data_IF_418653305495
#
_entry.id   IF_418653305495
#
_cell.length_a   1.000
_cell.length_b   1.000
_cell.length_c   1.000
_cell.angle_alpha   90.00
_cell.angle_beta   90.00
_cell.angle_gamma   90.00
#
_symmetry.space_group_name_H-M   'P 1'
#
loop_
_entity.id
_entity.type
_entity.pdbx_description
1 polymer ?
#
# COMPACT_ATOMS: atom_id res chain seq x y z
N UNK A 1 1.70 -1.65 -14.32
CA UNK A 1 3.12 -1.97 -14.39
C UNK A 1 3.59 -0.38 -14.14
N UNK A 2 3.81 0.63 -14.86
CA UNK A 2 4.14 1.87 -14.46
C UNK A 2 4.38 2.41 -12.98
N UNK A 3 2.87 2.41 -12.10
CA UNK A 3 2.93 2.18 -10.93
C UNK A 3 3.61 1.46 -10.25
N UNK A 4 3.73 -0.23 -10.47
CA UNK A 4 5.04 -0.86 -9.68
C UNK A 4 6.11 0.03 -9.92
N UNK A 5 6.54 -0.31 -10.84
CA UNK A 5 7.78 0.37 -11.20
C UNK A 5 8.46 1.67 -10.18
N UNK A 6 7.53 2.59 -9.93
CA UNK A 6 7.73 3.98 -9.35
C UNK A 6 8.01 3.43 -8.07
N UNK A 7 6.87 3.05 -7.67
CA UNK A 7 6.96 2.61 -6.34
C UNK A 7 8.13 1.43 -5.58
N UNK A 8 8.68 1.12 -6.51
CA UNK A 8 9.97 -0.03 -6.30
C UNK A 8 11.49 0.81 -6.36
N UNK A 9 11.05 1.54 -7.13
CA UNK A 9 12.36 2.89 -7.71
C UNK A 9 12.83 3.99 -6.39
N UNK A 10 11.22 3.98 -5.62
CA UNK A 10 11.68 4.88 -4.44
C UNK A 10 11.75 4.03 -3.57
N UNK A 11 11.95 2.26 -3.05
CA UNK A 11 12.53 1.69 -2.60
C UNK A 11 14.06 1.17 -2.44
N UNK A 12 14.95 1.59 -3.82
CA UNK A 12 15.59 1.24 -3.90
C UNK A 12 16.90 1.28 -3.35
N UNK A 13 16.65 2.20 -2.26
CA UNK A 13 17.68 2.82 -1.21
C UNK A 13 17.32 1.98 0.48
N UNK A 14 16.58 1.57 0.18
CA UNK A 14 16.11 0.83 1.36
C UNK A 14 16.56 -0.42 1.35
N UNK A 15 17.47 -1.36 2.43
CA UNK A 15 18.32 -2.53 2.58
C UNK A 15 17.48 -3.43 2.68
N UNK A 16 16.18 -3.22 2.83
CA UNK A 16 14.90 -4.56 2.79
C UNK A 16 14.50 -4.48 1.55
N UNK A 17 15.14 -3.76 0.15
CA UNK A 17 14.14 -3.97 -0.40
C UNK A 17 13.92 -5.23 -1.82
N UNK A 18 15.42 -6.29 -1.30
CA UNK A 18 15.78 -7.47 -1.14
C UNK A 18 14.32 -8.43 -1.06
N UNK A 19 13.67 -8.18 0.27
CA UNK A 19 13.10 -8.75 1.24
C UNK A 19 11.33 -8.76 0.35
N UNK A 20 11.39 -7.94 -0.72
CA UNK A 20 10.17 -7.72 -1.27
C UNK A 20 10.23 -8.65 -2.33
N UNK A 21 8.83 -9.17 -2.72
CA UNK A 21 8.67 -9.98 -3.63
C UNK A 21 7.24 -9.44 -4.37
N UNK A 22 7.44 -9.18 -5.68
CA UNK A 22 6.02 -8.52 -6.35
C UNK A 22 5.35 -9.41 -6.99
N UNK A 23 3.53 -9.40 -6.99
CA UNK A 23 2.79 -10.32 -7.53
C UNK A 23 1.87 -9.74 -8.24
N UNK A 24 2.17 -9.29 -9.67
CA UNK A 24 0.84 -8.56 -10.32
C UNK A 24 -0.18 -9.81 -11.19
N UNK A 25 -1.04 -10.05 -10.59
CA UNK A 25 -2.11 -10.76 -11.43
C UNK A 25 -3.13 -10.34 -12.54
N UNK A 26 -3.25 -9.22 -12.69
CA UNK A 26 -3.67 -8.92 -13.89
C UNK A 26 -3.19 -7.37 -14.10
N UNK A 27 -1.99 -7.60 -14.86
CA UNK A 27 -1.24 -6.77 -16.28
C UNK A 27 -1.69 -5.95 -17.00
N UNK A 28 -2.61 -6.58 -17.64
CA UNK A 28 -3.44 -5.52 -18.46
C UNK A 28 -4.77 -4.94 -18.10
N UNK A 29 -4.69 -4.67 -16.66
CA UNK A 29 -5.76 -3.84 -15.91
C UNK A 29 -5.44 -2.57 -15.43
N UNK A 30 -6.12 -1.21 -16.62
CA UNK A 30 -6.06 0.10 -16.32
C UNK A 30 -6.57 0.40 -15.06
N UNK A 31 -5.90 1.57 -14.18
CA UNK A 31 -6.73 2.14 -13.09
C UNK A 31 -6.12 3.43 -13.05
N UNK A 32 -7.02 4.48 -13.21
CA UNK A 32 -6.99 6.35 -12.88
C UNK A 32 -6.82 6.46 -11.61
N UNK A 33 -5.47 7.01 -11.46
CA UNK A 33 -5.03 7.23 -9.80
C UNK A 33 -3.72 8.58 -10.58
N UNK A 34 -3.71 8.83 -9.14
CA UNK A 34 -2.60 9.84 -8.86
C UNK A 34 -0.84 9.38 -8.71
N UNK A 35 -0.78 8.63 -9.77
CA UNK A 35 0.48 7.84 -9.75
C UNK A 35 1.54 8.18 -8.44
N UNK A 36 1.65 8.74 -8.70
CA UNK A 36 2.95 9.60 -7.58
C UNK A 36 2.32 9.73 -6.40
N UNK A 37 1.02 9.82 -5.66
CA UNK A 37 0.67 10.05 -4.58
C UNK A 37 0.28 8.39 -4.04
N UNK A 38 -0.24 7.85 -5.38
CA UNK A 38 -0.33 6.43 -4.86
C UNK A 38 1.13 5.97 -4.89
N UNK A 39 2.17 5.99 -5.72
CA UNK A 39 3.57 5.34 -5.18
C UNK A 39 3.76 5.78 -3.96
N UNK A 40 3.76 6.51 -3.24
CA UNK A 40 3.96 7.32 -2.23
C UNK A 40 3.51 6.80 -0.84
N UNK A 41 1.94 6.61 -1.06
CA UNK A 41 1.08 5.50 -0.15
C UNK A 41 1.53 4.01 -0.17
N UNK A 42 1.60 3.59 -1.58
CA UNK A 42 2.65 2.03 -1.53
C UNK A 42 3.51 2.16 -0.84
N UNK A 43 4.47 2.80 -0.69
CA UNK A 43 5.90 3.24 -0.26
C UNK A 43 6.13 3.38 1.35
N UNK A 44 4.71 3.96 1.90
CA UNK A 44 4.65 4.41 3.21
C UNK A 44 4.56 2.84 3.75
N UNK A 45 3.69 2.09 3.32
CA UNK A 45 3.04 0.59 3.61
C UNK A 45 3.71 -0.07 3.73
N UNK A 46 4.78 -0.17 2.10
CA UNK A 46 6.20 -1.22 2.54
C UNK A 46 7.20 -0.67 3.65
N UNK A 47 7.39 0.42 3.58
CA UNK A 47 8.18 0.91 4.38
C UNK A 47 7.96 0.76 5.96
N UNK A 48 6.60 0.83 6.03
CA UNK A 48 6.05 0.13 7.72
C UNK A 48 6.17 -1.58 7.48
N UNK A 49 5.72 -2.29 6.90
CA UNK A 49 6.26 -3.60 6.52
C UNK A 49 8.07 -3.98 6.82
N UNK A 50 9.13 -3.43 6.26
CA UNK A 50 10.34 -3.25 6.56
C UNK A 50 10.44 -2.79 7.65
N UNK A 51 9.88 -2.10 8.70
CA UNK A 51 10.21 -2.27 9.97
C UNK A 51 10.00 -2.95 11.14
N UNK A 52 8.24 -3.81 10.74
CA UNK A 52 7.92 -4.66 11.28
C UNK A 52 8.52 -6.09 11.04
N UNK A 53 9.31 -6.89 9.86
CA UNK A 53 9.69 -7.74 9.78
C UNK A 53 10.84 -7.80 10.54
N UNK A 54 11.70 -9.32 10.51
CA UNK A 54 13.13 -9.71 11.25
C UNK A 54 14.02 -9.47 9.79
N UNK A 55 14.98 -8.53 10.17
CA UNK A 55 15.76 -8.21 8.63
C UNK A 55 16.75 -9.54 7.75
N UNK A 56 16.49 -10.48 8.48
CA UNK A 56 17.10 -12.02 8.36
C UNK A 56 16.10 -12.63 7.95
N UNK A 57 14.97 -12.72 8.13
CA UNK A 57 14.48 -14.06 7.63
C UNK A 57 12.77 -13.62 7.57
N UNK A 58 12.67 -12.20 7.51
CA UNK A 58 11.46 -11.54 6.80
C UNK A 58 11.07 -11.68 5.24
N UNK A 59 9.81 -11.59 5.20
CA UNK A 59 9.67 -11.55 3.93
C UNK A 59 7.82 -10.37 3.91
N UNK A 60 8.06 -9.54 2.64
CA UNK A 60 7.07 -8.62 1.93
C UNK A 60 6.90 -9.47 0.71
N UNK A 61 5.01 -9.28 0.81
CA UNK A 61 4.84 -9.18 -0.74
C UNK A 61 3.95 -8.06 -1.06
N UNK A 62 4.59 -7.25 -2.19
CA UNK A 62 3.46 -6.45 -2.90
C UNK A 62 2.47 -7.41 -4.22
N UNK A 63 1.16 -7.68 -3.73
CA UNK A 63 0.37 -8.05 -4.92
C UNK A 63 -0.53 -7.18 -5.26
N UNK A 64 -1.12 -7.23 -6.26
CA UNK A 64 -1.82 -6.41 -7.60
C UNK A 64 -3.06 -7.44 -7.88
N UNK A 65 -3.95 -7.77 -7.40
CA UNK A 65 -5.16 -8.37 -8.16
C UNK A 65 -6.60 -7.74 -8.55
N UNK A 66 -7.14 -8.46 -9.13
CA UNK A 66 -8.40 -7.61 -9.49
C UNK A 66 -9.61 -8.37 -9.21
N UNK A 67 -10.57 -8.09 -8.81
CA UNK A 67 -11.76 -8.76 -8.50
C UNK A 67 -13.22 -7.95 -8.86
N UNK A 68 -14.21 -8.10 -9.23
CA UNK A 68 -15.72 -7.63 -9.60
C UNK A 68 -15.68 -5.93 -9.89
N UNK A 69 -14.65 -5.33 -10.71
CA UNK A 69 -14.83 -4.20 -11.23
C UNK A 69 -13.53 -3.16 -10.09
N UNK A 70 -13.41 -3.71 -9.20
CA UNK A 70 -12.20 -3.04 -8.33
C UNK A 70 -10.92 -3.75 -8.78
N UNK A 71 -9.12 -2.65 -8.26
CA UNK A 71 -8.43 -3.71 -8.25
C UNK A 71 -8.16 -3.35 -6.66
N UNK A 72 -7.25 -4.19 -5.96
CA UNK A 72 -6.60 -4.51 -4.81
C UNK A 72 -5.31 -4.78 -5.03
N UNK A 73 -4.44 -3.76 -3.79
CA UNK A 73 -2.99 -3.93 -4.10
C UNK A 73 -2.82 -4.05 -2.56
N UNK A 74 -2.62 -5.08 -2.27
CA UNK A 74 -1.51 -5.68 -0.92
C UNK A 74 -0.55 -5.22 -0.86
N UNK A 75 -0.35 -5.18 0.81
CA UNK A 75 1.31 -5.12 1.04
C UNK A 75 1.04 -6.35 2.59
N UNK A 76 1.57 -7.41 2.17
CA UNK A 76 1.67 -8.17 3.43
C UNK A 76 3.08 -8.59 3.37
N UNK A 77 3.39 -8.68 5.34
CA UNK A 77 4.28 -9.14 5.89
C UNK A 77 4.15 -10.16 6.50
N UNK A 78 5.25 -11.06 6.89
CA UNK A 78 5.37 -11.87 7.92
C UNK A 78 6.55 -11.37 9.63
N UNK A 79 6.19 -9.86 10.15
CA UNK A 79 6.42 -9.47 10.68
C UNK A 79 5.69 -9.85 12.19
N UNK A 80 5.89 -8.76 12.99
CA UNK A 80 5.76 -8.72 14.12
C UNK A 80 3.73 -8.18 14.55
N UNK A 81 3.73 -8.59 13.32
CA UNK A 81 1.67 -7.74 13.44
C UNK A 81 1.23 -6.96 14.46
N UNK A 82 0.03 -6.94 14.41
CA UNK A 82 -0.20 -5.50 14.88
C UNK A 82 -1.63 -5.94 16.10
N UNK A 83 -1.55 -5.31 17.06
CA UNK A 83 -2.26 -5.61 18.28
C UNK A 83 -3.89 -4.98 17.90
N UNK A 84 -4.86 -5.53 18.66
CA UNK A 84 -6.07 -5.56 18.20
C UNK A 84 -6.31 -3.36 18.65
N UNK A 85 -5.87 -3.60 19.51
CA UNK A 85 -6.15 -2.24 20.36
C UNK A 85 -5.51 -0.83 19.46
N UNK A 86 -4.44 -1.33 18.86
CA UNK A 86 -3.82 -0.45 18.03
C UNK A 86 -4.43 -0.27 16.68
N UNK A 87 -4.73 -1.44 16.30
CA UNK A 87 -5.65 -1.58 14.67
C UNK A 87 -6.82 -0.40 15.18
N UNK A 88 -7.38 0.01 16.03
CA UNK A 88 -8.48 0.70 16.49
C UNK A 88 -8.14 2.40 16.05
N UNK A 89 -6.70 2.42 16.37
CA UNK A 89 -6.14 3.96 16.38
C UNK A 89 -5.13 4.45 16.02
N UNK A 90 -4.84 3.51 14.51
CA UNK A 90 -3.71 3.66 13.69
C UNK A 90 -4.12 4.48 12.75
N UNK A 91 -5.31 4.94 12.26
CA UNK A 91 -5.81 5.73 11.37
C UNK A 91 -6.00 6.88 11.64
N UNK A 92 -5.53 6.87 13.22
CA UNK A 92 -5.92 8.56 13.85
C UNK A 92 -4.61 9.35 13.40
N UNK A 93 -4.95 11.07 13.45
CA UNK A 93 -3.74 11.51 13.11
C UNK A 93 -2.64 11.46 14.09
N UNK A 94 -1.49 11.58 13.51
CA UNK A 94 -0.24 11.39 14.90
C UNK A 94 -0.16 10.45 15.37
N UNK A 95 -1.09 9.35 15.50
CA UNK A 95 -0.61 7.89 15.85
C UNK A 95 0.65 7.43 15.10
N UNK A 96 1.31 6.65 15.74
CA UNK A 96 2.76 6.16 15.83
C UNK A 96 3.16 5.25 17.47
N UNK A 97 3.52 3.72 17.17
CA UNK A 97 3.71 3.34 18.18
C UNK A 97 5.45 3.37 18.42
N UNK A 98 6.08 3.44 17.48
CA UNK A 98 7.49 3.36 16.64
C UNK A 98 8.18 4.63 17.12
N UNK A 99 7.54 6.03 17.57
CA UNK A 99 8.17 7.07 17.04
C UNK A 99 8.46 7.62 15.89
N UNK A 100 7.73 6.81 14.50
CA UNK A 100 7.62 7.46 13.69
C UNK A 100 6.50 8.63 13.76
N UNK A 101 6.61 9.53 13.02
CA UNK A 101 5.29 10.93 12.77
C UNK A 101 3.71 9.84 12.92
N UNK A 102 3.27 8.85 12.59
CA UNK A 102 2.31 8.42 12.14
C UNK A 102 1.33 9.30 11.45
N UNK A 103 1.89 10.30 10.28
CA UNK A 103 1.69 10.49 8.95
C UNK A 103 1.72 9.41 8.06
N UNK A 104 2.37 8.88 7.78
CA UNK A 104 2.40 7.93 6.96
C UNK A 104 1.08 7.15 6.17
N UNK A 105 0.27 6.43 7.09
CA UNK A 105 -1.22 6.11 7.15
C UNK A 105 -2.37 7.02 7.04
N UNK A 106 -2.22 7.96 7.82
CA UNK A 106 -3.21 9.35 7.05
C UNK A 106 -3.06 9.24 6.18
N UNK A 107 -1.53 9.89 5.43
CA UNK A 107 -1.43 10.19 4.37
C UNK A 107 -1.87 8.54 2.99
N UNK A 108 -1.82 7.98 3.13
CA UNK A 108 -2.43 6.22 2.50
C UNK A 108 -4.36 6.74 2.57
N UNK A 109 -4.64 6.86 3.82
CA UNK A 109 -6.14 7.10 3.74
C UNK A 109 -6.15 8.37 3.09
N UNK A 110 -5.87 9.45 3.10
CA UNK A 110 -5.90 10.90 2.00
C UNK A 110 -5.83 10.43 0.55
N UNK A 111 -5.19 9.69 -0.06
CA UNK A 111 -4.75 9.38 -1.22
C UNK A 111 -5.61 8.02 -1.47
N UNK A 112 -5.92 7.39 -0.60
CA UNK A 112 -7.21 6.06 -1.27
C UNK A 112 -8.75 6.83 -0.77
N UNK A 113 -8.98 8.14 0.02
CA UNK A 113 -10.17 8.18 -0.36
C UNK A 113 -10.64 9.52 -1.56
N UNK A 114 -9.29 9.85 -1.70
CA UNK A 114 -8.84 10.99 -3.12
C UNK A 114 -9.57 10.23 -4.49
N UNK A 115 -9.35 8.58 -4.58
CA UNK A 115 -9.62 7.52 -5.49
C UNK A 115 -10.81 7.06 -5.49
N UNK A 116 -11.70 7.34 -4.33
CA UNK A 116 -12.99 6.47 -3.42
C UNK A 116 -12.83 4.99 -3.65
N UNK A 117 -11.66 5.06 -2.73
CA UNK A 117 -11.17 3.88 -2.53
C UNK A 117 -11.62 3.23 -0.82
N UNK A 118 -11.42 1.93 -0.65
CA UNK A 118 -11.19 1.37 0.82
C UNK A 118 -9.97 1.31 1.43
N UNK A 119 -9.64 1.38 2.36
CA UNK A 119 -8.50 0.13 3.30
C UNK A 119 -9.17 -0.39 4.25
N UNK A 120 -8.25 -2.00 4.25
CA UNK A 120 -8.99 -3.00 4.87
C UNK A 120 -7.23 -3.29 5.92
N UNK A 121 -7.58 -3.85 7.03
CA UNK A 121 -6.47 -3.89 7.83
C UNK A 121 -6.80 -5.40 7.84
N UNK A 122 -5.88 -7.00 7.98
CA UNK A 122 -6.09 -8.06 8.88
C UNK A 122 -4.36 -8.21 9.35
N UNK A 123 -4.64 -8.35 10.61
CA UNK A 123 -3.27 -8.40 11.35
C UNK A 123 -3.40 -9.47 12.27
N UNK A 124 -2.33 -10.17 12.75
CA UNK A 124 -2.09 -11.53 13.74
C UNK A 124 -0.86 -10.78 14.76
N UNK A 125 -1.23 -10.85 16.11
CA UNK A 125 0.17 -10.18 16.76
C UNK A 125 1.24 -11.66 16.06
N UNK A 126 2.23 -11.06 16.11
CA UNK A 126 3.89 -11.93 16.03
C UNK A 126 3.42 -12.87 14.86
N UNK A 127 2.54 -12.71 13.71
CA UNK A 127 2.27 -13.70 12.38
C UNK A 127 2.66 -13.09 11.00
N UNK A 128 1.37 -11.96 10.97
CA UNK A 128 1.60 -11.37 10.02
C UNK A 128 0.97 -9.71 9.83
N UNK A 129 0.88 -9.23 8.54
CA UNK A 129 -0.09 -7.84 8.90
C UNK A 129 -0.14 -7.74 7.43
N UNK A 130 -1.26 -7.49 6.74
CA UNK A 130 -2.16 -7.20 5.27
C UNK A 130 -2.70 -6.06 5.36
N UNK A 131 -2.22 -5.58 4.73
CA UNK A 131 -2.71 -4.21 4.05
C UNK A 131 -3.48 -4.09 2.78
N UNK A 132 -4.92 -4.01 2.92
CA UNK A 132 -5.08 -4.05 1.39
C UNK A 132 -5.56 -2.59 1.06
N UNK A 133 -5.56 -1.99 -0.26
CA UNK A 133 -5.97 -0.78 -0.88
C UNK A 133 -7.27 -1.58 -1.82
N UNK A 134 -7.86 -1.57 -2.03
CA UNK A 134 -9.36 -1.39 -2.57
C UNK A 134 -9.56 -0.04 -3.79
N UNK A 135 -9.27 -0.07 -4.94
CA UNK A 135 -9.58 1.05 -5.98
C UNK A 135 -10.36 0.28 -6.83
N UNK A 136 -11.68 1.42 -7.35
CA UNK A 136 -12.69 1.40 -8.16
C UNK A 136 -12.06 1.28 -9.07
N UNK A 137 -12.38 0.24 -10.74
CA UNK A 137 -11.76 0.68 -11.66
C UNK A 137 -13.07 1.32 -12.45
N UNK A 138 -12.48 2.84 -12.60
CA UNK A 138 -13.21 3.49 -13.83
C UNK A 138 -12.84 3.28 -14.98
N UNK A 139 -14.17 2.71 -15.33
CA UNK A 139 -14.56 2.34 -16.75
C UNK A 139 -15.30 3.99 -17.07
N UNK A 140 -13.73 4.74 -17.97
CA UNK A 140 -13.58 5.81 -18.51
C UNK A 140 -14.98 6.66 -18.58
N UNK A 141 -15.37 7.08 -18.06
CA UNK A 141 -16.27 8.11 -17.83
C UNK A 141 -15.74 9.71 -18.13
N UNK A 142 -15.36 9.97 -19.30
CA UNK A 142 -14.40 11.11 -19.74
C UNK A 142 -15.80 12.16 -19.42
N UNK A 143 -15.14 13.13 -18.13
CA UNK A 143 -15.55 14.16 -18.06
C UNK A 143 -14.49 15.14 -18.16
N UNK A 144 -14.23 16.17 -18.91
CA UNK A 144 -12.79 16.46 -19.61
C UNK A 144 -12.12 17.23 -18.36
N UNK A 145 -10.58 16.96 -17.78
CA UNK A 145 -10.38 17.63 -17.37
C UNK A 145 -9.22 17.12 -15.90
N UNK A 146 -8.24 16.43 -16.73
CA UNK A 146 -7.25 15.72 -16.12
C UNK A 146 -6.30 15.72 -17.04
N UNK A 147 -4.65 15.94 -16.07
CA UNK A 147 -3.50 15.91 -17.11
C UNK A 147 -3.02 14.47 -17.37
N UNK A 148 -3.30 13.88 -18.58
CA UNK A 148 -2.73 12.81 -19.14
C UNK A 148 -1.39 13.11 -18.78
N UNK A 149 -0.28 12.60 -18.61
CA UNK A 149 1.45 12.15 -18.93
C UNK A 149 1.15 10.45 -19.27
N UNK A 150 1.25 10.58 -20.15
CA UNK A 150 2.14 9.39 -20.98
C UNK A 150 3.06 8.46 -20.85
#
# INVERSE_FOLDING_TARGET
ERLLRLTLSCMASNPLVSRISVHNECPEVRVYVNSIRMARALVNLLENACKAIDPEKGEIQLIVSCCSGTTHWEVVDNGIGINPEILQRMWTHGYSESGSTGLGLSFVQQVVDLHHGTIEVKSSPGEYTRITIILPQNKGEHNGKEHFIN
#
